data_IF_040001400655
#
_entry.id   IF_040001400655
#
_cell.length_a   1.000
_cell.length_b   1.000
_cell.length_c   1.000
_cell.angle_alpha   90.00
_cell.angle_beta   90.00
_cell.angle_gamma   90.00
#
_symmetry.space_group_name_H-M   'P 1'
#
loop_
_entity.id
_entity.type
_entity.pdbx_description
1 polymer ?
#
# COMPACT_ATOMS: atom_id res chain seq x y z
N UNK A 1 -0.77 30.52 11.46
CA UNK A 1 -2.17 30.48 10.30
C UNK A 1 -2.10 32.17 9.80
N UNK A 2 -2.62 32.03 9.23
CA UNK A 2 -3.29 33.73 8.05
C UNK A 2 -4.54 33.75 8.01
N UNK A 3 -5.48 34.35 8.53
CA UNK A 3 -6.91 35.04 8.36
C UNK A 3 -6.74 36.47 6.89
N UNK A 4 -7.15 36.42 6.47
CA UNK A 4 -7.44 36.98 5.32
C UNK A 4 -8.95 37.40 4.90
N UNK A 5 -9.31 38.80 4.35
CA UNK A 5 -10.25 39.09 3.97
C UNK A 5 -10.75 39.22 2.31
N UNK A 6 -11.58 38.23 1.53
CA UNK A 6 -12.14 38.46 0.81
C UNK A 6 -12.83 39.31 0.53
N UNK A 7 -12.17 40.22 -0.94
CA UNK A 7 -12.72 41.25 -1.45
C UNK A 7 -13.29 41.17 -2.96
N UNK A 8 -14.39 41.49 -3.04
CA UNK A 8 -14.85 41.50 -4.23
C UNK A 8 -14.57 43.12 -5.23
N UNK A 9 -14.19 42.33 -6.45
CA UNK A 9 -13.54 43.53 -7.62
C UNK A 9 -14.24 43.62 -8.60
N UNK A 10 -15.26 44.44 -9.30
CA UNK A 10 -15.68 44.32 -10.34
C UNK A 10 -17.49 43.63 -10.33
N UNK A 11 -17.84 43.02 -11.08
CA UNK A 11 -19.22 42.20 -11.23
C UNK A 11 -18.93 40.63 -10.92
N UNK A 12 -18.58 40.54 -9.37
CA UNK A 12 -19.08 38.54 -9.35
C UNK A 12 -17.14 37.85 -9.46
N UNK A 13 -16.12 39.02 -9.51
CA UNK A 13 -14.84 38.40 -9.12
C UNK A 13 -14.67 38.83 -7.64
N UNK A 14 -14.02 37.39 -7.09
CA UNK A 14 -13.38 37.58 -5.39
C UNK A 14 -11.82 37.57 -5.45
N UNK A 15 -10.88 38.79 -4.56
CA UNK A 15 -9.34 38.79 -4.54
C UNK A 15 -9.21 37.95 -3.06
N UNK A 16 -8.47 37.73 -2.73
CA UNK A 16 -7.99 37.49 -1.24
C UNK A 16 -5.79 37.79 -1.35
N UNK A 17 -5.69 38.46 -0.70
CA UNK A 17 -4.06 38.94 -0.96
C UNK A 17 -3.50 37.62 0.06
N UNK A 18 -2.58 37.09 -0.75
CA UNK A 18 -1.57 36.23 -0.05
C UNK A 18 -0.72 36.72 0.90
N UNK A 19 0.03 35.88 1.57
CA UNK A 19 0.74 36.02 3.06
C UNK A 19 1.89 35.97 2.53
N UNK A 20 2.96 37.23 2.65
CA UNK A 20 4.07 37.85 2.19
C UNK A 20 5.03 36.19 2.40
N UNK A 21 5.08 35.74 3.42
CA UNK A 21 6.06 35.05 4.06
C UNK A 21 5.99 33.88 3.46
N UNK A 22 4.50 33.43 2.78
CA UNK A 22 4.32 32.38 1.84
C UNK A 22 4.80 32.24 0.71
N UNK A 23 4.40 33.68 -0.29
CA UNK A 23 4.77 34.38 -1.24
C UNK A 23 6.15 33.86 -1.60
N UNK A 24 7.10 34.75 -0.59
CA UNK A 24 8.60 34.69 -0.46
C UNK A 24 9.20 33.06 -0.47
N UNK A 25 9.00 32.08 0.55
CA UNK A 25 8.99 31.20 0.91
C UNK A 25 8.87 29.74 -0.43
N UNK A 26 8.38 30.48 -0.84
CA UNK A 26 7.88 29.75 -3.11
C UNK A 26 8.40 30.34 -3.92
N UNK A 27 9.26 31.58 -3.38
CA UNK A 27 9.59 31.87 -4.92
C UNK A 27 8.78 32.85 -5.63
N UNK A 28 7.36 32.83 -5.47
CA UNK A 28 6.74 33.65 -6.53
C UNK A 28 7.18 35.05 -6.32
N UNK A 29 6.10 35.51 -7.77
CA UNK A 29 6.82 37.24 -7.96
C UNK A 29 5.60 37.89 -8.68
N UNK A 30 5.48 38.81 -8.36
CA UNK A 30 4.24 39.95 -9.53
C UNK A 30 4.00 39.01 -10.78
N UNK A 31 2.41 38.65 -11.39
CA UNK A 31 2.56 38.14 -12.33
C UNK A 31 2.81 36.38 -12.21
N UNK A 32 2.77 36.14 -11.28
CA UNK A 32 3.30 34.54 -11.57
C UNK A 32 2.08 34.26 -11.10
N UNK A 33 1.76 32.99 -12.10
CA UNK A 33 0.35 32.06 -12.13
C UNK A 33 0.30 31.56 -10.90
N UNK A 34 -1.05 30.97 -10.66
CA UNK A 34 -1.21 30.05 -9.21
C UNK A 34 -2.44 29.30 -9.57
N UNK A 35 -2.08 27.97 -9.75
CA UNK A 35 -3.65 27.24 -9.69
C UNK A 35 -4.33 26.92 -8.60
N UNK A 36 -5.64 27.58 -9.08
CA UNK A 36 -6.68 26.94 -7.94
C UNK A 36 -7.31 25.37 -7.89
N UNK A 37 -7.27 24.83 -6.73
CA UNK A 37 -8.05 23.70 -6.66
C UNK A 37 -9.66 23.69 -6.07
N UNK A 38 -10.48 23.03 -6.60
CA UNK A 38 -11.75 23.07 -5.73
C UNK A 38 -11.68 21.48 -5.10
N UNK A 39 -11.67 21.57 -3.64
CA UNK A 39 -12.12 20.59 -2.66
C UNK A 39 -12.70 20.24 -2.05
N UNK A 40 -14.20 21.09 -2.24
CA UNK A 40 -15.24 21.29 -2.55
C UNK A 40 -15.69 22.21 -1.24
N UNK A 41 -15.54 21.90 0.22
CA UNK A 41 -15.39 22.77 1.02
C UNK A 41 -14.10 23.66 1.46
N UNK A 42 -12.84 23.91 0.56
CA UNK A 42 -11.70 24.42 0.69
C UNK A 42 -11.12 24.79 -0.83
N UNK A 43 -10.33 25.54 -0.73
CA UNK A 43 -9.78 25.82 -2.23
C UNK A 43 -8.18 25.53 -1.93
N UNK A 44 -7.62 25.29 -2.33
CA UNK A 44 -6.15 24.71 -2.71
C UNK A 44 -5.21 25.75 -3.06
N UNK A 45 -4.17 26.49 -2.79
CA UNK A 45 -3.97 27.60 -3.92
C UNK A 45 -2.06 26.92 -4.00
N UNK A 46 -1.66 26.70 -5.20
CA UNK A 46 -0.36 26.33 -5.46
C UNK A 46 0.03 27.19 -6.79
N UNK A 47 1.33 27.10 -6.93
CA UNK A 47 2.02 27.21 -8.10
C UNK A 47 1.61 26.10 -9.25
N UNK A 48 1.86 26.50 -10.69
CA UNK A 48 1.71 25.88 -11.52
C UNK A 48 2.92 25.45 -11.77
N UNK A 49 3.43 24.59 -11.50
CA UNK A 49 4.83 23.26 -11.21
C UNK A 49 5.86 24.83 -10.50
N UNK A 50 6.55 24.15 -9.67
CA UNK A 50 7.89 24.21 -9.08
C UNK A 50 8.29 22.98 -10.49
N UNK A 51 9.22 23.65 -11.35
CA UNK A 51 9.77 22.62 -12.15
C UNK A 51 11.06 21.95 -11.45
N UNK A 52 11.54 22.37 -10.19
CA UNK A 52 12.35 21.89 -9.02
C UNK A 52 12.02 20.60 -9.24
N UNK A 53 12.92 19.37 -9.56
CA UNK A 53 12.72 18.17 -8.87
C UNK A 53 12.69 17.50 -7.40
N UNK A 54 12.17 16.95 -6.86
CA UNK A 54 11.80 16.83 -5.59
C UNK A 54 13.43 15.82 -4.83
N UNK A 55 14.27 16.89 -4.43
CA UNK A 55 15.48 16.14 -4.11
C UNK A 55 15.81 16.03 -2.34
N UNK A 56 16.26 14.86 -2.35
CA UNK A 56 16.96 14.33 -0.97
C UNK A 56 18.82 13.90 -1.44
N UNK A 57 19.72 14.28 -0.44
CA UNK A 57 20.43 14.20 -0.02
C UNK A 57 20.60 13.64 1.29
N UNK A 58 20.81 11.90 1.01
CA UNK A 58 21.08 11.28 2.26
C UNK A 58 22.71 10.82 2.32
N UNK A 59 23.53 10.95 3.70
CA UNK A 59 24.57 10.92 4.22
C UNK A 59 24.74 9.58 4.71
N UNK A 60 25.42 8.70 4.50
CA UNK A 60 25.90 7.12 4.89
C UNK A 60 26.90 7.16 5.18
N UNK A 61 26.90 5.98 6.23
CA UNK A 61 28.79 5.53 6.10
C UNK A 61 28.92 4.03 6.10
N UNK A 62 30.02 3.38 5.39
CA UNK A 62 30.55 2.04 4.61
C UNK A 62 30.19 1.46 6.38
N UNK A 63 29.37 0.07 5.49
CA UNK A 63 29.16 -0.79 6.62
C UNK A 63 27.76 -0.49 7.33
N UNK A 64 26.92 0.30 7.05
CA UNK A 64 25.73 0.57 7.01
C UNK A 64 24.54 0.60 6.27
N UNK A 65 24.75 -0.40 5.27
CA UNK A 65 24.39 -0.30 3.99
C UNK A 65 22.60 -0.92 4.43
N UNK A 66 22.36 -1.70 5.06
CA UNK A 66 20.54 -1.63 5.56
C UNK A 66 19.91 -0.55 6.45
N UNK A 67 20.11 0.37 7.00
CA UNK A 67 20.34 1.51 7.07
C UNK A 67 20.14 2.53 5.93
N UNK A 68 21.00 2.56 5.23
CA UNK A 68 21.02 3.41 4.17
C UNK A 68 19.95 2.68 3.00
N UNK A 69 19.14 1.61 2.74
CA UNK A 69 18.48 1.38 2.34
C UNK A 69 17.06 1.28 2.70
N UNK A 70 17.11 1.52 3.73
CA UNK A 70 16.11 1.92 5.02
C UNK A 70 15.38 3.95 4.26
N UNK A 71 16.78 4.32 4.92
CA UNK A 71 16.87 5.92 4.11
C UNK A 71 15.82 6.19 2.61
N UNK A 72 16.98 5.12 1.92
CA UNK A 72 16.09 5.53 0.01
C UNK A 72 14.87 5.17 0.42
N UNK A 73 14.37 3.92 0.57
CA UNK A 73 13.05 3.75 0.72
C UNK A 73 11.81 4.86 1.61
N UNK A 74 12.60 5.30 2.64
CA UNK A 74 12.10 6.60 3.62
C UNK A 74 11.84 7.31 2.76
N UNK A 75 12.79 7.98 1.89
CA UNK A 75 13.02 8.94 0.94
C UNK A 75 12.02 8.78 -0.14
N UNK A 76 12.38 7.79 -1.13
CA UNK A 76 11.02 7.13 -1.97
C UNK A 76 9.81 7.11 -1.59
N UNK A 77 9.12 6.86 -0.35
CA UNK A 77 8.12 6.39 0.37
C UNK A 77 6.93 8.39 0.45
N UNK A 78 8.43 8.94 0.27
CA UNK A 78 8.34 10.67 0.77
C UNK A 78 7.99 11.46 -0.41
N UNK A 79 8.36 10.68 -1.43
CA UNK A 79 7.75 11.31 -2.89
C UNK A 79 9.12 12.10 -3.38
N UNK A 80 10.47 11.76 -2.68
CA UNK A 80 11.74 12.52 -3.48
C UNK A 80 11.72 11.77 -4.83
N UNK A 81 11.71 12.82 -6.05
CA UNK A 81 12.34 12.42 -7.33
C UNK A 81 13.51 11.96 -7.51
N UNK A 82 14.27 12.56 -6.83
CA UNK A 82 16.00 11.92 -7.22
C UNK A 82 16.55 12.28 -5.28
N UNK A 83 17.41 10.90 -5.41
CA UNK A 83 17.84 10.50 -3.61
C UNK A 83 18.87 10.43 -3.93
N UNK A 84 20.21 11.06 -3.38
CA UNK A 84 21.22 11.36 -3.54
C UNK A 84 22.01 10.67 -2.82
N UNK A 85 22.75 9.52 -2.67
CA UNK A 85 23.20 8.86 -1.74
C UNK A 85 24.97 9.01 -1.31
N UNK A 86 25.50 9.93 -0.58
CA UNK A 86 26.68 10.15 -0.37
C UNK A 86 27.17 9.86 0.62
N UNK A 87 28.12 8.44 0.48
CA UNK A 87 29.41 7.88 1.86
C UNK A 87 30.80 8.65 1.48
N UNK A 88 31.18 9.62 2.28
CA UNK A 88 32.49 10.25 1.97
C UNK A 88 33.69 9.40 1.88
N UNK A 89 33.77 7.91 2.34
CA UNK A 89 34.22 6.94 2.84
C UNK A 89 34.73 6.60 1.60
N UNK A 90 33.63 6.22 0.38
CA UNK A 90 33.31 5.40 -0.64
C UNK A 90 32.65 4.47 -0.01
N UNK A 91 32.07 3.49 -1.51
CA UNK A 91 31.51 2.52 -0.88
C UNK A 91 32.10 1.32 -1.27
N UNK A 92 32.20 0.47 -0.61
CA UNK A 92 33.31 -1.26 -1.39
C UNK A 92 31.82 -1.43 -2.58
N UNK A 93 32.63 -2.70 -2.85
CA UNK A 93 31.79 -3.03 -4.15
C UNK A 93 30.37 -4.20 -3.53
N UNK A 94 30.50 -4.87 -2.61
CA UNK A 94 29.63 -5.37 -2.18
C UNK A 94 28.23 -4.85 -1.47
N UNK A 95 28.44 -3.25 -1.10
CA UNK A 95 27.76 -2.40 -0.41
C UNK A 95 27.05 -1.97 -0.85
N UNK A 96 27.52 -1.44 -2.26
CA UNK A 96 27.25 -0.50 -3.53
C UNK A 96 26.17 -1.81 -3.96
N UNK A 97 26.61 -2.97 -4.19
CA UNK A 97 25.61 -3.81 -4.73
C UNK A 97 24.37 -3.83 -3.70
N UNK A 98 24.23 -3.85 -2.52
CA UNK A 98 23.05 -3.88 -1.66
C UNK A 98 22.25 -2.89 -1.67
N UNK A 99 22.72 -1.75 -1.88
CA UNK A 99 22.30 -0.44 -2.00
C UNK A 99 21.67 0.05 -3.20
N UNK A 100 22.21 -0.22 -4.26
CA UNK A 100 21.48 -0.57 -6.11
C UNK A 100 20.38 -1.79 -6.27
N UNK A 101 20.69 -2.86 -5.61
CA UNK A 101 19.53 -3.59 -5.49
C UNK A 101 17.86 -3.25 -4.69
N UNK A 102 17.80 -1.88 -4.30
CA UNK A 102 16.76 -1.15 -3.33
C UNK A 102 15.54 -0.93 -4.73
N UNK A 103 16.42 -0.73 -6.00
CA UNK A 103 15.29 -0.37 -7.29
C UNK A 103 14.61 -1.26 -7.51
N UNK A 104 14.97 -2.89 -7.31
CA UNK A 104 14.03 -3.79 -7.38
C UNK A 104 12.48 -3.68 -6.88
N UNK A 105 12.91 -3.12 -5.64
CA UNK A 105 11.50 -2.77 -5.08
C UNK A 105 10.79 -1.75 -4.82
N UNK A 106 11.32 -0.78 -5.53
CA UNK A 106 10.67 0.46 -5.74
C UNK A 106 10.42 0.37 -6.78
N UNK A 107 8.88 0.62 -7.28
CA UNK A 107 8.55 0.85 -8.88
C UNK A 107 9.32 2.51 -9.75
N UNK A 108 9.76 1.92 -10.49
CA UNK A 108 10.80 3.20 -10.90
C UNK A 108 11.35 3.79 -10.79
N UNK A 109 12.22 3.17 -9.76
CA UNK A 109 13.21 3.97 -9.03
C UNK A 109 14.36 3.55 -9.77
N UNK A 110 15.33 4.55 -10.51
CA UNK A 110 16.39 4.20 -10.92
C UNK A 110 17.67 4.97 -10.88
N UNK A 111 19.39 4.35 -11.11
CA UNK A 111 20.12 4.44 -11.02
C UNK A 111 20.51 5.28 -12.27
N UNK A 112 20.83 6.85 -11.77
CA UNK A 112 21.30 7.50 -13.13
C UNK A 112 22.60 8.62 -13.04
N UNK A 113 23.19 8.01 -11.75
CA UNK A 113 24.62 8.53 -11.95
C UNK A 113 25.12 7.73 -10.67
N UNK A 114 26.45 7.24 -11.16
CA UNK A 114 27.49 6.47 -9.96
C UNK A 114 28.79 7.21 -9.78
N UNK A 115 29.36 7.36 -9.02
CA UNK A 115 30.72 8.08 -8.32
C UNK A 115 31.38 6.89 -7.31
N UNK A 116 32.59 7.33 -7.12
CA UNK A 116 33.45 6.61 -6.10
C UNK A 116 32.30 6.39 -4.60
N UNK A 117 32.19 7.63 -4.70
CA UNK A 117 31.39 8.25 -3.02
C UNK A 117 29.62 8.33 -3.02
N UNK A 118 29.47 8.45 -4.69
CA UNK A 118 27.74 8.87 -4.37
C UNK A 118 27.12 7.79 -5.54
N UNK A 119 25.92 7.30 -4.97
CA UNK A 119 24.66 6.96 -6.08
C UNK A 119 23.69 7.60 -6.54
N UNK A 120 23.37 8.11 -7.34
CA UNK A 120 22.15 8.66 -7.50
C UNK A 120 20.93 7.90 -8.09
N UNK A 121 20.01 8.17 -7.62
CA UNK A 121 18.92 7.32 -7.70
C UNK A 121 17.65 8.50 -8.17
N UNK A 122 17.07 8.41 -9.86
CA UNK A 122 15.76 9.45 -9.67
C UNK A 122 14.63 8.19 -9.74
N UNK A 123 13.77 8.27 -9.39
CA UNK A 123 11.89 8.05 -9.91
C UNK A 123 11.79 8.46 -10.91
N UNK A 124 11.45 7.85 -12.30
CA UNK A 124 10.99 8.01 -13.51
C UNK A 124 9.39 8.13 -13.42
N UNK A 125 8.62 7.93 -12.46
CA UNK A 125 7.46 7.93 -12.35
C UNK A 125 6.84 9.21 -12.32
N UNK A 126 6.11 9.34 -13.51
CA UNK A 126 5.35 11.01 -13.76
C UNK A 126 3.62 11.03 -12.76
N UNK A 127 3.83 11.22 -11.52
CA UNK A 127 2.94 11.38 -10.11
C UNK A 127 1.61 12.08 -11.19
N UNK A 128 1.83 13.00 -12.01
CA UNK A 128 1.17 13.76 -12.37
C UNK A 128 -0.19 12.70 -13.83
N UNK A 129 0.18 11.86 -13.84
CA UNK A 129 0.03 11.00 -14.95
C UNK A 129 -0.65 9.54 -14.67
N UNK A 130 -0.63 9.45 -13.38
CA UNK A 130 -0.81 7.98 -12.49
C UNK A 130 -2.16 8.38 -11.28
N UNK A 131 -3.38 7.64 -11.39
CA UNK A 131 -4.37 7.70 -10.27
C UNK A 131 -4.04 7.18 -9.41
N UNK A 132 -4.31 7.14 -8.01
CA UNK A 132 -4.23 6.99 -6.91
C UNK A 132 -5.49 6.00 -6.94
N UNK A 133 -6.39 6.36 -7.10
CA UNK A 133 -8.05 5.09 -7.34
C UNK A 133 -7.65 4.03 -7.81
N UNK A 134 -6.69 4.57 -8.83
CA UNK A 134 -6.89 3.05 -10.30
C UNK A 134 -5.68 2.06 -9.53
N UNK A 135 -4.51 2.91 -8.74
CA UNK A 135 -3.15 1.98 -8.17
C UNK A 135 -4.13 1.00 -6.99
N UNK A 136 -4.75 1.54 -6.50
CA UNK A 136 -5.27 1.09 -5.29
C UNK A 136 -6.51 -0.27 -5.61
N UNK A 137 -6.74 0.19 -6.89
CA UNK A 137 -7.81 -0.99 -7.51
C UNK A 137 -7.05 -2.29 -8.15
N UNK A 138 -5.72 -2.00 -8.78
CA UNK A 138 -4.92 -2.80 -9.18
C UNK A 138 -4.05 -3.52 -8.25
N UNK A 139 -3.82 -2.75 -7.04
CA UNK A 139 -3.20 -3.38 -5.39
C UNK A 139 -4.15 -4.56 -5.45
N UNK A 140 -5.70 -3.95 -4.89
CA UNK A 140 -6.92 -4.88 -4.78
C UNK A 140 -7.06 -5.96 -5.49
N UNK A 141 -6.66 -5.78 -7.31
CA UNK A 141 -6.99 -7.15 -7.73
C UNK A 141 -5.85 -8.34 -7.86
N UNK A 142 -4.47 -7.23 -7.64
CA UNK A 142 -3.43 -8.72 -7.18
C UNK A 142 -3.71 -9.62 -6.04
N UNK A 143 -3.73 -9.08 -4.81
CA UNK A 143 -4.47 -9.86 -4.01
C UNK A 143 -5.75 -10.55 -4.04
N UNK A 144 -6.55 -10.04 -4.97
CA UNK A 144 -8.03 -11.00 -5.07
C UNK A 144 -7.40 -12.13 -6.11
N UNK A 145 -6.58 -11.99 -7.10
CA UNK A 145 -5.67 -12.80 -7.86
C UNK A 145 -5.63 -14.07 -6.77
N UNK A 146 -4.11 -13.66 -6.38
CA UNK A 146 -3.28 -14.27 -5.11
C UNK A 146 -4.25 -15.54 -4.32
N UNK A 147 -5.70 -14.48 -3.66
CA UNK A 147 -6.55 -15.71 -3.11
C UNK A 147 -6.88 -16.68 -3.88
N UNK A 148 -7.82 -15.92 -4.86
CA UNK A 148 -8.35 -17.37 -6.07
C UNK A 148 -7.51 -18.41 -6.50
N UNK A 149 -6.24 -17.83 -6.31
CA UNK A 149 -5.41 -19.01 -7.45
C UNK A 149 -5.46 -20.04 -6.02
N UNK A 150 -4.72 -19.43 -4.91
CA UNK A 150 -4.52 -20.62 -3.80
C UNK A 150 -6.13 -21.31 -3.54
N UNK A 151 -6.80 -20.44 -3.49
CA UNK A 151 -8.40 -21.35 -3.48
C UNK A 151 -8.54 -22.17 -4.19
N UNK A 152 -7.97 -22.08 -5.80
CA UNK A 152 -7.81 -23.00 -6.28
C UNK A 152 -7.44 -24.39 -6.42
N UNK A 153 -5.50 -23.86 -5.77
CA UNK A 153 -4.63 -24.45 -5.94
C UNK A 153 -5.00 -25.90 -4.54
N UNK A 154 -5.33 -25.16 -3.78
CA UNK A 154 -6.12 -26.20 -2.50
C UNK A 154 -7.04 -27.50 -2.92
N UNK A 155 -7.88 -27.08 -4.03
CA UNK A 155 -8.43 -28.26 -5.00
C UNK A 155 -7.71 -29.03 -5.61
N UNK A 156 -7.06 -28.66 -6.13
CA UNK A 156 -6.00 -29.42 -7.25
C UNK A 156 -4.66 -29.66 -6.52
N UNK A 157 -3.28 -29.49 -7.22
CA UNK A 157 -1.90 -30.08 -6.80
C UNK A 157 -1.31 -28.94 -5.58
N UNK A 158 -1.10 -28.57 -4.86
CA UNK A 158 -0.19 -28.19 -3.73
C UNK A 158 1.02 -27.74 -4.43
N UNK A 159 1.68 -28.86 -4.79
CA UNK A 159 2.79 -28.23 -5.68
C UNK A 159 2.87 -26.63 -6.54
N UNK A 160 1.79 -26.55 -7.01
CA UNK A 160 1.63 -25.14 -7.73
C UNK A 160 2.03 -23.64 -6.80
N UNK A 161 1.41 -23.96 -5.67
CA UNK A 161 1.93 -23.10 -4.66
C UNK A 161 2.95 -22.18 -4.65
N UNK A 162 4.40 -22.77 -5.10
CA UNK A 162 5.67 -22.46 -5.13
C UNK A 162 5.74 -20.72 -6.05
N UNK A 163 4.89 -20.91 -7.13
CA UNK A 163 4.74 -19.94 -8.41
C UNK A 163 3.82 -19.00 -8.09
N UNK A 164 3.28 -19.13 -6.55
CA UNK A 164 2.51 -18.12 -6.20
C UNK A 164 3.55 -16.93 -4.88
N UNK A 165 4.59 -17.25 -4.44
CA UNK A 165 5.20 -16.68 -3.51
C UNK A 165 5.95 -15.42 -4.17
N UNK A 166 6.26 -15.27 -5.57
CA UNK A 166 6.85 -14.51 -6.04
C UNK A 166 5.77 -12.99 -6.51
N UNK A 167 4.24 -13.65 -6.07
CA UNK A 167 3.19 -12.47 -6.50
C UNK A 167 3.28 -11.55 -5.52
N UNK A 168 3.80 -11.69 -4.20
CA UNK A 168 3.87 -11.03 -3.07
C UNK A 168 4.93 -9.81 -2.94
N UNK A 169 6.18 -9.95 -3.81
CA UNK A 169 7.15 -9.01 -3.75
C UNK A 169 6.18 -8.13 -5.27
N UNK A 170 5.27 -7.70 -5.88
CA UNK A 170 4.65 -7.24 -6.93
C UNK A 170 3.68 -6.90 -6.15
N UNK A 171 2.95 -7.28 -4.77
CA UNK A 171 2.19 -6.57 -3.95
C UNK A 171 2.81 -5.13 -3.35
N UNK A 172 3.86 -5.75 -3.01
CA UNK A 172 4.59 -4.75 -2.26
C UNK A 172 5.10 -3.70 -2.53
N UNK A 173 5.88 -4.33 -3.89
CA UNK A 173 6.00 -2.86 -4.68
C UNK A 173 4.80 -1.96 -5.40
N UNK A 174 3.79 -2.37 -5.29
CA UNK A 174 2.47 -1.43 -5.87
C UNK A 174 2.16 -0.94 -4.51
N UNK A 175 2.26 -1.36 -3.37
CA UNK A 175 1.70 -0.83 -1.96
C UNK A 175 2.48 0.44 -1.79
N UNK A 176 4.33 0.18 -2.19
CA UNK A 176 5.18 1.23 -1.65
C UNK A 176 5.00 2.26 -2.80
N UNK A 177 4.16 1.67 -4.36
CA UNK A 177 4.37 3.56 -4.96
C UNK A 177 2.58 4.06 -4.76
N UNK A 178 1.67 3.28 -4.08
CA UNK A 178 0.51 3.43 -3.51
C UNK A 178 0.37 5.22 -2.86
N UNK A 179 1.87 4.31 -1.85
CA UNK A 179 2.10 5.31 -0.54
C UNK A 179 2.95 6.71 -1.29
N UNK A 180 3.82 6.04 -2.16
CA UNK A 180 4.89 7.35 -2.84
C UNK A 180 3.56 8.63 -3.27
N UNK A 181 2.61 7.71 -4.21
CA UNK A 181 1.97 8.70 -4.95
C UNK A 181 0.73 9.60 -3.73
N UNK A 182 0.32 8.84 -2.55
CA UNK A 182 -0.46 9.30 -1.69
C UNK A 182 -0.18 10.42 -0.97
N UNK A 183 1.55 10.27 -0.45
CA UNK A 183 2.59 10.95 -0.17
C UNK A 183 3.13 12.43 -0.78
N UNK A 184 2.96 12.42 -1.60
CA UNK A 184 3.73 13.46 -2.88
C UNK A 184 3.02 14.71 -2.98
N UNK A 185 3.99 15.64 -2.39
CA UNK A 185 3.68 16.96 -2.66
C UNK A 185 3.16 17.48 -4.36
N UNK A 186 4.03 16.61 -4.95
CA UNK A 186 3.48 16.97 -6.46
C UNK A 186 2.76 16.12 -7.28
N UNK A 187 1.71 15.01 -6.01
CA UNK A 187 0.71 14.53 -6.88
C UNK A 187 -0.37 15.92 -7.04
N UNK A 188 -0.40 15.81 -8.41
CA UNK A 188 -1.63 17.61 -8.94
C UNK A 188 -2.85 16.85 -8.97
N UNK A 189 -2.50 15.63 -9.69
CA UNK A 189 -3.59 14.78 -10.44
C UNK A 189 -5.13 14.72 -9.26
N UNK A 190 -5.12 14.14 -8.01
CA UNK A 190 -5.68 13.99 -7.01
C UNK A 190 -5.79 14.86 -5.90
N UNK A 191 -5.51 16.39 -6.38
CA UNK A 191 -5.93 17.32 -5.36
C UNK A 191 -7.49 17.22 -5.08
N UNK A 192 -8.22 16.47 -5.83
CA UNK A 192 -9.79 16.41 -5.48
C UNK A 192 -10.01 15.42 -4.45
N UNK A 193 -8.83 14.41 -4.20
CA UNK A 193 -8.89 13.16 -3.19
C UNK A 193 -9.15 13.81 -2.05
N UNK A 194 -10.14 13.95 -1.01
CA UNK A 194 -10.13 14.21 0.12
C UNK A 194 -9.07 13.97 1.06
N UNK A 195 -8.45 14.69 1.96
CA UNK A 195 -7.42 14.09 2.45
C UNK A 195 -7.31 12.65 3.51
N UNK A 196 -8.95 13.05 4.64
CA UNK A 196 -9.48 11.65 5.28
C UNK A 196 -9.51 10.52 4.32
N UNK A 197 -10.47 11.02 2.96
CA UNK A 197 -9.88 8.98 1.99
C UNK A 197 -8.79 8.94 1.16
N UNK A 198 -7.46 10.12 1.39
CA UNK A 198 -6.08 10.07 1.04
C UNK A 198 -5.24 8.98 2.28
N UNK A 199 -5.99 8.97 3.62
CA UNK A 199 -5.68 8.06 4.47
C UNK A 199 -6.27 7.06 5.17
N UNK A 200 -7.12 7.21 3.96
CA UNK A 200 -8.19 5.60 4.13
C UNK A 200 -7.59 4.69 2.96
N UNK A 201 -6.88 5.19 2.10
CA UNK A 201 -6.91 4.86 1.22
C UNK A 201 -5.07 3.74 1.53
N UNK A 202 -4.56 4.80 2.16
CA UNK A 202 -3.37 4.31 2.99
C UNK A 202 -3.35 3.34 3.48
N UNK A 203 -4.19 3.61 4.36
CA UNK A 203 -4.49 2.28 5.16
C UNK A 203 -5.07 1.13 4.81
N UNK A 204 -6.02 1.40 3.86
CA UNK A 204 -6.91 0.28 3.42
C UNK A 204 -5.77 -0.53 2.58
N UNK A 205 -4.82 0.25 1.52
CA UNK A 205 -3.79 -0.65 1.45
C UNK A 205 -2.86 -1.04 1.91
N UNK A 206 -2.28 -0.53 3.28
CA UNK A 206 -1.42 -1.15 4.34
C UNK A 206 -2.25 -3.31 4.58
N UNK A 207 -3.34 -2.87 4.82
CA UNK A 207 -4.20 -4.51 5.00
C UNK A 207 -4.17 -5.21 3.63
N UNK A 208 -4.28 -5.06 2.97
CA UNK A 208 -4.38 -5.66 1.48
C UNK A 208 -3.03 -6.03 1.37
N UNK A 209 -1.53 -5.33 1.83
CA UNK A 209 -0.72 -5.84 1.63
C UNK A 209 -0.35 -7.33 2.54
N UNK A 210 -0.95 -6.52 3.60
CA UNK A 210 -0.84 -7.50 5.19
C UNK A 210 -1.85 -9.14 4.55
N UNK A 211 -2.46 -8.66 4.13
CA UNK A 211 -3.67 -9.77 3.56
C UNK A 211 -2.32 -11.12 2.42
N UNK A 212 -1.81 -10.31 1.94
CA UNK A 212 -1.24 -10.97 0.50
C UNK A 212 -0.34 -11.13 1.31
N UNK A 213 0.70 -11.01 2.20
CA UNK A 213 1.66 -11.85 3.34
C UNK A 213 1.33 -12.98 4.04
N UNK A 214 0.00 -13.09 4.21
CA UNK A 214 -0.80 -13.75 4.90
C UNK A 214 -1.06 -15.28 4.46
N UNK A 215 -1.40 -14.80 2.83
CA UNK A 215 -2.18 -15.67 1.73
C UNK A 215 -0.73 -16.17 1.82
N UNK A 216 0.28 -15.78 1.36
CA UNK A 216 1.39 -16.14 0.89
C UNK A 216 2.19 -17.28 1.91
N UNK A 217 1.99 -16.74 3.40
CA UNK A 217 2.46 -17.83 4.40
C UNK A 217 1.61 -18.76 4.67
N UNK A 218 0.16 -18.90 4.39
CA UNK A 218 -0.67 -19.93 4.23
C UNK A 218 -0.53 -20.65 3.05
N UNK A 219 -0.55 -20.56 1.96
CA UNK A 219 0.87 -21.29 1.25
C UNK A 219 1.91 -22.36 1.29
N UNK A 220 3.08 -21.11 1.91
CA UNK A 220 4.13 -22.07 2.49
C UNK A 220 4.05 -22.70 2.97
N UNK A 221 3.17 -22.47 4.48
CA UNK A 221 2.78 -23.68 5.13
C UNK A 221 2.07 -24.86 4.67
N UNK A 222 0.98 -24.91 3.84
CA UNK A 222 0.79 -25.89 3.09
C UNK A 222 1.41 -26.85 2.27
N UNK A 223 2.52 -26.01 1.51
CA UNK A 223 3.66 -26.55 0.91
C UNK A 223 4.84 -27.35 1.65
N UNK A 224 5.14 -26.91 2.96
CA UNK A 224 5.81 -27.58 3.78
C UNK A 224 4.80 -28.43 4.07
N UNK A 225 4.01 -28.71 4.70
CA UNK A 225 3.38 -30.09 5.26
C UNK A 225 2.99 -30.82 4.92
N UNK A 226 2.85 -30.96 3.47
CA UNK A 226 2.84 -32.24 2.12
C UNK A 226 1.77 -32.59 2.25
N UNK A 227 1.82 -33.91 3.15
CA UNK A 227 0.06 -34.38 3.57
C UNK A 227 -0.77 -34.01 4.58
N UNK A 228 -1.43 -33.03 3.99
CA UNK A 228 -2.80 -32.26 5.37
C UNK A 228 -3.69 -33.46 4.58
N UNK A 229 -4.52 -34.13 5.95
CA UNK A 229 -5.62 -34.41 6.24
C UNK A 229 -6.61 -33.97 5.07
N UNK A 230 -7.35 -34.85 3.98
CA UNK A 230 -8.01 -34.44 3.00
C UNK A 230 -9.18 -33.67 3.96
N UNK A 231 -9.86 -34.44 5.04
CA UNK A 231 -11.02 -33.68 5.71
C UNK A 231 -10.59 -31.90 6.06
N UNK A 232 -9.80 -31.71 6.42
CA UNK A 232 -8.93 -30.68 7.06
C UNK A 232 -8.71 -29.94 5.62
N UNK A 233 -8.33 -30.33 4.60
CA UNK A 233 -8.37 -29.29 3.21
C UNK A 233 -9.64 -28.83 2.45
N UNK A 234 -10.96 -29.90 2.99
CA UNK A 234 -11.95 -29.11 2.44
C UNK A 234 -12.30 -28.70 3.81
N UNK A 235 -12.37 -28.49 4.69
CA UNK A 235 -12.69 -27.00 5.69
C UNK A 235 -12.13 -26.02 5.63
N UNK A 236 -10.73 -26.41 4.87
CA UNK A 236 -10.07 -24.86 4.77
C UNK A 236 -10.30 -24.52 3.45
N UNK A 237 -11.11 -25.20 2.39
CA UNK A 237 -11.63 -24.72 0.68
C UNK A 237 -12.82 -24.03 1.25
N UNK A 238 -13.89 -24.10 2.26
CA UNK A 238 -14.76 -23.95 3.15
C UNK A 238 -14.53 -22.10 3.60
N UNK A 239 -13.12 -22.22 4.50
CA UNK A 239 -12.95 -21.19 5.02
C UNK A 239 -12.50 -20.18 3.85
N UNK A 240 -11.57 -20.95 2.79
CA UNK A 240 -11.46 -19.74 1.75
C UNK A 240 -12.76 -19.30 1.03
N UNK A 241 -13.43 -20.02 0.62
CA UNK A 241 -14.77 -19.74 0.19
C UNK A 241 -15.20 -18.18 0.60
N UNK A 242 -15.65 -18.49 2.42
CA UNK A 242 -16.07 -17.62 3.84
C UNK A 242 -15.22 -16.24 3.22
N UNK A 243 -13.75 -16.63 3.33
CA UNK A 243 -12.68 -15.16 2.95
C UNK A 243 -13.00 -14.60 2.10
N UNK A 244 -13.06 -14.96 0.60
CA UNK A 244 -14.04 -14.83 -0.49
C UNK A 244 -15.10 -13.76 0.08
N UNK A 245 -15.98 -14.48 0.20
CA UNK A 245 -17.13 -12.98 0.56
C UNK A 245 -17.18 -12.09 1.71
N UNK A 246 -16.25 -12.54 2.61
CA UNK A 246 -15.92 -11.30 3.20
C UNK A 246 -14.58 -9.87 2.61
N UNK A 247 -14.06 -10.49 1.85
CA UNK A 247 -13.05 -9.80 0.92
C UNK A 247 -14.47 -9.25 0.22
N UNK A 248 -15.29 -9.36 -0.57
CA UNK A 248 -15.86 -9.00 -1.70
C UNK A 248 -17.06 -8.23 -1.18
N UNK A 249 -17.39 -8.73 0.02
CA UNK A 249 -18.16 -7.56 0.75
C UNK A 249 -17.77 -6.41 1.50
N UNK A 250 -16.39 -6.48 2.37
CA UNK A 250 -15.88 -5.50 2.91
C UNK A 250 -15.05 -4.01 1.74
N UNK A 251 -14.68 -4.85 0.86
CA UNK A 251 -14.10 -4.05 -0.39
C UNK A 251 -15.22 -3.23 -1.28
N UNK A 252 -16.27 -3.88 -1.17
CA UNK A 252 -17.61 -3.05 -1.66
C UNK A 252 -17.96 -1.71 -0.91
N UNK A 253 -18.59 -2.50 0.72
CA UNK A 253 -18.72 -1.22 1.57
C UNK A 253 -17.99 -0.11 1.39
N UNK A 254 -16.33 -0.21 1.68
CA UNK A 254 -15.08 0.50 1.59
C UNK A 254 -15.09 1.72 0.23
N UNK A 255 -15.46 0.87 -0.73
CA UNK A 255 -15.31 1.70 -2.24
C UNK A 255 -16.09 2.46 -2.06
N UNK A 256 -17.96 2.06 -2.51
CA UNK A 256 -18.92 2.46 -3.03
C UNK A 256 -19.33 3.45 -1.74
N UNK A 257 -18.91 3.06 -0.58
CA UNK A 257 -19.58 4.17 1.08
C UNK A 257 -21.20 3.17 1.10
N UNK A 258 -21.68 1.92 0.73
CA UNK A 258 -23.05 2.05 0.91
C UNK A 258 -23.11 0.81 2.23
N UNK A 259 -23.58 1.44 2.98
CA UNK A 259 -23.74 0.50 4.40
C UNK A 259 -25.20 -0.20 4.06
N UNK A 260 -25.25 -0.75 3.16
CA UNK A 260 -26.58 -2.19 2.47
C UNK A 260 -26.14 -2.85 2.97
N UNK A 261 -25.04 -3.21 2.47
CA UNK A 261 -23.83 -4.20 2.83
C UNK A 261 -23.99 -4.97 4.10
N UNK A 262 -24.18 -4.10 5.54
CA UNK A 262 -23.49 -3.94 6.53
C UNK A 262 -24.32 -5.18 7.47
N UNK A 263 -25.73 -5.56 7.59
CA UNK A 263 -26.69 -6.91 7.40
C UNK A 263 -26.03 -8.13 6.86
N UNK A 264 -25.40 -8.34 5.72
CA UNK A 264 -24.31 -9.02 4.95
C UNK A 264 -23.31 -9.53 5.63
N UNK A 265 -22.99 -8.59 5.90
CA UNK A 265 -21.37 -8.31 6.82
C UNK A 265 -21.29 -9.09 8.07
N UNK A 266 -22.25 -8.68 8.61
CA UNK A 266 -22.41 -8.86 10.09
C UNK A 266 -23.37 -10.60 10.20
N UNK A 267 -23.29 -11.13 9.57
CA UNK A 267 -24.02 -12.55 8.93
C UNK A 267 -22.48 -13.10 8.82
N UNK A 268 -21.74 -12.69 7.77
CA UNK A 268 -20.58 -13.11 7.42
C UNK A 268 -19.54 -13.14 8.51
N UNK A 269 -19.84 -12.18 9.62
CA UNK A 269 -18.55 -12.45 11.06
C UNK A 269 -19.07 -12.99 11.98
N UNK A 270 -20.32 -13.95 11.93
CA UNK A 270 -20.98 -14.57 12.79
C UNK A 270 -20.44 -16.17 12.48
N UNK A 271 -20.99 -16.17 10.97
CA UNK A 271 -20.62 -17.75 10.24
C UNK A 271 -18.52 -17.69 10.48
N UNK A 272 -17.63 -16.89 10.25
CA UNK A 272 -16.78 -17.03 10.18
C UNK A 272 -16.33 -17.60 11.68
N UNK A 273 -16.72 -16.59 12.89
CA UNK A 273 -16.38 -17.65 14.33
C UNK A 273 -16.70 -18.86 14.30
N UNK A 274 -17.77 -19.24 13.52
CA UNK A 274 -18.20 -20.82 13.57
C UNK A 274 -16.97 -21.43 12.88
N UNK A 275 -16.76 -21.15 11.70
CA UNK A 275 -15.58 -21.74 10.51
C UNK A 275 -14.33 -22.28 11.43
N UNK A 276 -14.16 -20.79 12.02
CA UNK A 276 -12.37 -21.07 12.69
C UNK A 276 -13.06 -22.22 14.27
N UNK A 277 -13.78 -22.10 14.74
CA UNK A 277 -13.88 -23.11 15.96
C UNK A 277 -14.05 -24.20 15.69
N UNK A 278 -15.13 -24.87 14.51
CA UNK A 278 -14.89 -25.75 13.74
C UNK A 278 -14.11 -26.67 13.22
N UNK A 279 -12.62 -25.90 12.36
CA UNK A 279 -11.39 -26.14 12.12
C UNK A 279 -10.58 -26.64 13.28
N UNK A 280 -10.45 -25.77 14.52
CA UNK A 280 -9.97 -25.84 16.01
C UNK A 280 -10.36 -27.12 16.18
N UNK A 281 -11.70 -27.66 16.15
CA UNK A 281 -12.19 -28.73 16.97
C UNK A 281 -11.54 -30.39 15.56
N UNK A 282 -12.06 -29.85 14.20
CA UNK A 282 -11.61 -30.60 13.72
C UNK A 282 -9.53 -31.36 13.76
N UNK A 283 -9.02 -30.09 14.04
CA UNK A 283 -7.82 -30.10 14.41
C UNK A 283 -7.09 -30.87 15.40
N UNK A 284 -7.90 -30.65 16.39
CA UNK A 284 -7.98 -31.22 17.68
C UNK A 284 -8.12 -32.85 17.79
N UNK A 285 -8.72 -33.32 17.13
CA UNK A 285 -8.90 -34.89 17.00
C UNK A 285 -7.91 -35.90 16.38
N UNK A 286 -6.60 -35.24 15.61
CA UNK A 286 -5.93 -36.04 15.24
C UNK A 286 -4.90 -36.04 16.49
N UNK A 287 -3.97 -37.23 16.29
CA UNK A 287 -2.79 -37.34 17.42
C UNK A 287 -1.46 -36.50 16.97
N UNK A 288 -1.82 -36.40 15.79
CA UNK A 288 -0.24 -36.27 15.33
C UNK A 288 0.00 -34.84 15.72
N UNK A 289 1.07 -34.46 16.17
CA UNK A 289 1.28 -33.36 16.78
C UNK A 289 1.92 -32.16 15.83
N UNK A 290 2.23 -32.81 14.49
CA UNK A 290 2.62 -31.90 13.54
C UNK A 290 1.70 -31.47 12.52
N UNK A 291 0.57 -32.12 12.69
CA UNK A 291 -0.80 -31.99 11.83
C UNK A 291 -1.18 -30.95 12.72
N UNK A 292 -1.32 -30.91 14.12
CA UNK A 292 -2.60 -29.87 15.11
C UNK A 292 -1.44 -29.14 15.28
N UNK A 293 -0.22 -28.87 15.34
CA UNK A 293 0.57 -27.26 15.19
C UNK A 293 0.35 -26.54 14.08
N UNK A 294 0.47 -27.59 12.83
CA UNK A 294 0.16 -26.61 11.39
C UNK A 294 -1.25 -25.90 11.32
N UNK A 295 -2.30 -26.86 11.58
CA UNK A 295 -3.68 -26.60 12.04
C UNK A 295 -3.95 -25.01 12.75
N UNK A 296 -3.23 -25.34 13.79
CA UNK A 296 -3.07 -23.86 14.87
C UNK A 296 -2.76 -22.92 13.84
N UNK A 297 -1.68 -22.79 13.23
CA UNK A 297 -0.57 -21.77 12.62
C UNK A 297 -1.95 -21.52 11.45
N UNK A 298 -2.62 -22.51 10.63
CA UNK A 298 -3.29 -22.08 9.51
C UNK A 298 -4.62 -21.36 10.17
N UNK A 299 -4.89 -22.08 11.52
CA UNK A 299 -6.17 -20.94 11.76
C UNK A 299 -5.91 -20.26 12.25
N UNK A 300 -4.67 -19.33 12.77
CA UNK A 300 -4.26 -18.06 13.46
C UNK A 300 -4.46 -17.06 11.72
N UNK A 301 -3.70 -17.28 11.09
CA UNK A 301 -3.32 -16.82 9.96
C UNK A 301 -5.08 -16.45 8.81
N UNK A 302 -5.82 -17.25 9.22
CA UNK A 302 -6.96 -17.11 8.57
C UNK A 302 -7.76 -15.96 9.65
N UNK A 303 -7.79 -15.96 10.73
CA UNK A 303 -8.54 -14.81 11.75
C UNK A 303 -7.75 -13.89 11.22
N UNK A 304 -6.23 -13.87 11.40
CA UNK A 304 -5.23 -12.38 10.72
C UNK A 304 -6.10 -11.66 9.38
N UNK A 305 -6.43 -12.82 8.72
CA UNK A 305 -6.52 -12.25 6.68
C UNK A 305 -8.37 -11.76 7.37
N UNK A 306 -9.33 -12.31 7.66
CA UNK A 306 -10.62 -11.98 8.19
C UNK A 306 -10.38 -10.60 8.92
N UNK A 307 -9.90 -10.40 10.03
CA UNK A 307 -9.56 -9.14 11.30
C UNK A 307 -9.21 -8.16 9.91
N UNK A 308 -8.20 -8.46 9.05
CA UNK A 308 -7.51 -7.02 7.89
C UNK A 308 -8.82 -6.49 6.93
N UNK A 309 -9.83 -7.69 6.18
CA UNK A 309 -11.10 -7.43 5.97
C UNK A 309 -11.99 -6.63 6.68
N UNK A 310 -11.98 -7.19 7.98
CA UNK A 310 -13.06 -6.20 8.79
C UNK A 310 -12.39 -4.54 9.12
N UNK A 311 -11.31 -4.70 9.36
CA UNK A 311 -10.84 -3.09 9.50
C UNK A 311 -10.29 -2.35 8.40
N UNK A 312 -10.54 -3.09 7.26
CA UNK A 312 -10.79 -2.20 5.77
C UNK A 312 -12.36 -1.67 5.34
N UNK A 313 -13.67 -2.82 6.32
CA UNK A 313 -15.33 -2.45 6.24
C UNK A 313 -15.10 -1.35 7.23
N UNK A 314 -14.37 -1.39 7.95
CA UNK A 314 -14.94 -0.36 9.09
C UNK A 314 -14.27 0.89 9.02
N UNK A 315 -13.09 0.86 7.55
CA UNK A 315 -13.09 2.53 7.03
C UNK A 315 -14.04 2.86 6.20
N UNK A 316 -15.12 2.31 5.97
CA UNK A 316 -16.10 2.77 5.04
C UNK A 316 -16.96 4.29 5.81
N UNK A 317 -16.78 5.26 5.09
CA UNK A 317 -17.32 6.21 5.38
C UNK A 317 -18.63 6.66 4.48
N UNK A 318 -20.07 6.61 5.04
CA UNK A 318 -21.38 6.64 4.18
C UNK A 318 -21.26 7.71 3.50
N UNK A 319 -21.79 7.52 2.31
CA UNK A 319 -21.54 8.58 0.80
C UNK A 319 -22.98 9.02 0.38
#
# INVERSE_FOLDING_TARGET
MWIRVVQEVGRGTFTISLPREWVERIGLNKGSKLLLIDGGSSLLIKPPKLQAMYEKEVRVRRGYEDLTVKEIVASYLLGYDIIKVVCTEGFDPDGRRVIKNVCRKLIGLEVVGEDNSSITFQCIVDPEKLDVERTFDRLRFLVYTLHEDIAHTLSEDLSKMYSLTDRDDEIDRLYFLLVRLLRSPMNTGDATIPFSRRLDLRVAGLLLENIADRLTKLAYILLEAGDIPRDLLSELERIMEYLSSVRDTSLKMFMEGDLNYMDKFEKLLKEGKRFIEDFRRLSSKYSDSKVKSISLEIASIIEEIARSYIDIADLTTPR
#
